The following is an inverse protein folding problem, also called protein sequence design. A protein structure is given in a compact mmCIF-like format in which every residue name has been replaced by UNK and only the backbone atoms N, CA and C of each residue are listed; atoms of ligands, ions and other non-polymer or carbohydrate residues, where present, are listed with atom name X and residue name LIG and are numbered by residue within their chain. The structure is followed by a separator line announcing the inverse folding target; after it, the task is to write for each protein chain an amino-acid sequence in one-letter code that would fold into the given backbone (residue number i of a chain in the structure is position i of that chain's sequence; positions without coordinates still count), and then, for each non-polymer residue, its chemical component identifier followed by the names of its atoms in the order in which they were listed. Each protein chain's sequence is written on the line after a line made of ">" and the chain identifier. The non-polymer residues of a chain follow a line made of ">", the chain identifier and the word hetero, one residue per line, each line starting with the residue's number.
data_IF_697352019318
#
_entry.id   IF_697352019318
#
_cell.length_a   1.000
_cell.length_b   1.000
_cell.length_c   1.000
_cell.angle_alpha   90.00
_cell.angle_beta   90.00
_cell.angle_gamma   90.00
#
_symmetry.space_group_name_H-M   'P 1'
#
loop_
_entity.id
_entity.type
_entity.pdbx_description
1 polymer ?
#
# COMPACT_ATOMS: atom_id res chain seq x y z
N UNK A 1 32.55 13.10 -57.26
CA UNK A 1 32.20 13.39 -55.90
C UNK A 1 32.06 11.99 -55.25
N UNK A 2 33.48 12.09 -55.07
CA UNK A 2 33.75 10.40 -53.74
C UNK A 2 32.57 10.16 -52.56
N UNK A 3 32.05 9.27 -52.82
CA UNK A 3 30.89 8.59 -52.08
C UNK A 3 31.14 8.82 -50.57
N UNK A 4 32.84 9.39 -50.07
CA UNK A 4 33.58 8.73 -48.95
C UNK A 4 33.18 10.05 -48.54
N UNK A 5 33.69 11.23 -49.41
CA UNK A 5 33.66 12.72 -48.62
C UNK A 5 31.72 13.37 -48.25
N UNK A 6 30.85 12.06 -48.74
CA UNK A 6 29.39 12.75 -48.32
C UNK A 6 29.42 12.03 -46.92
N UNK A 7 29.84 11.08 -46.97
CA UNK A 7 29.40 9.50 -45.94
C UNK A 7 30.38 10.34 -44.73
N UNK A 8 31.19 11.01 -44.26
CA UNK A 8 31.87 11.24 -42.89
C UNK A 8 31.49 12.70 -41.89
N UNK A 9 30.92 14.24 -43.05
CA UNK A 9 29.74 14.35 -42.56
C UNK A 9 29.00 14.63 -41.94
N UNK A 10 27.94 12.86 -42.91
CA UNK A 10 26.75 12.52 -42.45
C UNK A 10 26.75 11.70 -41.17
N UNK A 11 28.06 10.90 -41.12
CA UNK A 11 28.00 10.32 -39.75
C UNK A 11 28.50 11.26 -38.00
N UNK A 12 28.95 12.49 -38.90
CA UNK A 12 29.18 13.51 -37.65
C UNK A 12 27.83 14.42 -37.30
N UNK A 13 26.93 14.44 -38.16
CA UNK A 13 25.87 14.78 -38.04
C UNK A 13 25.12 14.15 -37.43
N UNK A 14 25.14 13.35 -37.22
CA UNK A 14 23.67 11.68 -36.59
C UNK A 14 24.87 11.90 -35.33
N UNK A 15 25.79 11.98 -35.16
CA UNK A 15 26.69 11.79 -33.82
C UNK A 15 26.43 12.83 -33.21
N UNK A 16 26.41 13.68 -33.13
CA UNK A 16 26.14 15.41 -33.03
C UNK A 16 24.14 15.08 -32.72
N UNK A 17 23.51 14.66 -33.91
CA UNK A 17 22.17 14.10 -33.04
C UNK A 17 21.67 13.51 -31.93
N UNK A 18 22.73 12.54 -32.24
CA UNK A 18 22.70 11.50 -31.20
C UNK A 18 22.93 12.13 -29.64
N UNK A 19 24.08 12.75 -29.91
CA UNK A 19 24.84 13.52 -28.80
C UNK A 19 23.85 14.68 -27.50
N UNK A 20 23.22 15.32 -28.80
CA UNK A 20 22.34 16.37 -28.60
C UNK A 20 21.05 15.87 -27.60
N UNK A 21 20.45 14.87 -28.18
CA UNK A 21 19.26 13.96 -27.61
C UNK A 21 19.81 13.58 -26.39
N UNK A 22 20.79 12.81 -26.57
CA UNK A 22 21.51 12.07 -25.09
C UNK A 22 22.11 12.84 -23.80
N UNK A 23 22.81 13.99 -24.06
CA UNK A 23 23.46 14.83 -23.27
C UNK A 23 22.48 15.21 -22.33
N UNK A 24 21.55 16.01 -22.04
CA UNK A 24 20.41 16.34 -21.34
C UNK A 24 20.04 15.10 -20.28
N UNK A 25 19.92 14.14 -20.96
CA UNK A 25 19.30 12.90 -19.51
C UNK A 25 20.57 12.59 -18.69
N UNK A 26 21.92 12.80 -19.43
CA UNK A 26 22.93 12.22 -18.65
C UNK A 26 23.79 13.70 -18.03
N UNK A 27 23.69 14.71 -18.59
CA UNK A 27 23.88 15.86 -17.81
C UNK A 27 23.07 16.63 -16.53
N UNK A 28 22.12 16.86 -16.96
CA UNK A 28 21.17 17.16 -16.15
C UNK A 28 20.22 15.95 -15.41
N UNK A 29 20.31 14.62 -15.40
CA UNK A 29 19.87 13.74 -15.01
C UNK A 29 17.94 13.69 -14.79
N UNK A 30 17.49 14.50 -16.18
CA UNK A 30 16.48 14.27 -16.50
C UNK A 30 15.24 13.18 -16.67
N UNK A 31 14.87 12.95 -15.85
CA UNK A 31 13.82 11.58 -15.40
C UNK A 31 12.23 12.00 -16.00
N UNK A 32 11.71 11.72 -17.00
CA UNK A 32 10.04 12.16 -17.20
C UNK A 32 9.14 10.88 -16.78
N UNK A 33 8.50 11.24 -15.63
CA UNK A 33 6.75 10.52 -15.23
C UNK A 33 6.17 10.53 -15.87
N UNK A 34 4.95 9.34 -16.71
CA UNK A 34 3.93 9.68 -17.25
C UNK A 34 3.13 9.67 -16.05
N UNK A 35 1.70 9.85 -16.55
CA UNK A 35 0.38 10.60 -15.57
C UNK A 35 0.27 9.15 -15.05
N UNK A 36 0.26 8.29 -15.60
CA UNK A 36 -0.45 6.86 -14.99
C UNK A 36 0.84 6.03 -13.89
N UNK A 37 2.30 6.43 -13.92
CA UNK A 37 3.35 5.73 -13.15
C UNK A 37 3.86 6.92 -12.13
N UNK A 38 3.70 5.80 -10.50
CA UNK A 38 4.89 6.65 -9.96
C UNK A 38 6.57 6.21 -10.49
N UNK A 39 7.82 6.50 -9.65
CA UNK A 39 8.78 6.54 -9.85
C UNK A 39 9.49 6.55 -8.51
N UNK A 40 9.55 5.68 -8.53
CA UNK A 40 10.52 4.70 -7.19
C UNK A 40 11.76 5.01 -7.55
N UNK A 41 12.36 5.85 -6.07
CA UNK A 41 13.86 6.34 -6.12
C UNK A 41 14.71 5.44 -5.80
N UNK A 42 15.59 4.77 -5.91
CA UNK A 42 16.53 4.36 -5.10
C UNK A 42 18.01 4.77 -5.59
N UNK A 43 18.30 5.68 -4.27
CA UNK A 43 20.05 5.91 -4.28
C UNK A 43 21.56 5.35 -4.17
N UNK A 44 22.40 5.18 -4.96
CA UNK A 44 23.21 4.26 -5.02
C UNK A 44 24.03 4.18 -3.87
N UNK A 45 24.88 5.82 -3.59
CA UNK A 45 25.92 5.97 -2.57
C UNK A 45 25.27 7.66 -2.15
N UNK A 46 26.19 7.60 -1.24
CA UNK A 46 25.90 9.03 -0.28
C UNK A 46 27.73 9.53 0.14
N UNK A 47 28.15 10.66 -0.16
CA UNK A 47 28.90 11.30 -0.03
C UNK A 47 29.67 11.80 1.71
N UNK A 48 28.00 11.55 2.66
CA UNK A 48 28.01 12.42 3.82
C UNK A 48 28.01 10.58 5.02
N UNK A 49 28.68 9.87 4.33
CA UNK A 49 28.91 8.77 5.16
C UNK A 49 27.54 8.11 5.92
N UNK A 50 26.05 8.89 5.82
CA UNK A 50 25.11 8.22 6.43
C UNK A 50 24.44 6.65 5.15
N UNK A 51 24.01 6.05 6.73
CA UNK A 51 23.95 4.21 6.34
C UNK A 51 22.22 4.41 6.85
N UNK A 52 21.26 3.39 6.32
CA UNK A 52 20.63 3.09 6.51
C UNK A 52 20.49 2.25 7.84
N UNK A 53 20.00 2.53 9.04
CA UNK A 53 19.92 1.70 10.47
C UNK A 53 19.20 0.09 10.02
N UNK A 54 20.15 -0.63 11.03
CA UNK A 54 20.03 -2.51 10.70
C UNK A 54 18.64 -2.24 10.78
N UNK A 55 18.44 -3.40 10.06
CA UNK A 55 17.07 -3.56 9.54
C UNK A 55 15.73 -2.84 9.34
N UNK A 56 16.43 -1.23 8.73
CA UNK A 56 15.09 -1.28 7.76
C UNK A 56 15.49 -1.03 6.33
N UNK A 57 14.66 -0.75 5.54
CA UNK A 57 14.24 -1.08 4.15
C UNK A 57 14.73 0.02 3.20
N UNK A 58 13.59 1.17 3.91
CA UNK A 58 13.13 2.41 2.99
C UNK A 58 13.81 3.67 3.58
N UNK A 59 14.54 4.65 2.81
CA UNK A 59 15.37 5.52 3.67
C UNK A 59 14.83 6.77 3.30
N UNK A 60 14.49 7.22 4.60
CA UNK A 60 14.29 8.95 5.33
C UNK A 60 14.74 10.06 4.71
N UNK A 61 16.04 10.27 5.22
CA UNK A 61 16.58 11.15 4.92
C UNK A 61 17.66 11.50 4.24
N UNK A 62 17.75 10.92 2.75
CA UNK A 62 19.12 11.15 1.78
C UNK A 62 19.75 9.93 1.84
N UNK A 63 19.61 8.68 2.98
CA UNK A 63 20.51 7.39 3.14
C UNK A 63 20.26 6.71 1.67
N UNK A 64 21.82 6.13 1.42
CA UNK A 64 21.83 5.21 0.02
C UNK A 64 20.83 4.11 0.52
N UNK A 65 19.78 4.01 -0.60
CA UNK A 65 18.92 3.07 -0.76
C UNK A 65 17.51 3.07 -1.11
N UNK A 66 16.61 2.53 -1.26
CA UNK A 66 15.02 2.95 -1.37
C UNK A 66 14.70 3.63 -0.73
N UNK A 67 14.38 4.84 -1.62
CA UNK A 67 13.45 5.97 -1.04
C UNK A 67 12.00 6.15 -0.80
N UNK A 68 11.65 6.54 0.25
CA UNK A 68 10.31 6.92 0.92
C UNK A 68 9.22 7.76 -0.23
N UNK A 69 9.69 8.62 -0.72
CA UNK A 69 8.95 9.55 -1.81
C UNK A 69 8.99 9.20 -3.04
N UNK A 70 7.59 8.86 -3.53
CA UNK A 70 7.62 8.51 -4.91
C UNK A 70 7.59 9.75 -5.57
N UNK A 71 7.67 9.48 -6.72
CA UNK A 71 8.42 10.86 -7.56
C UNK A 71 6.40 11.33 -8.54
N UNK A 72 6.12 11.86 -8.42
CA UNK A 72 4.97 12.13 -9.31
C UNK A 72 5.17 12.66 -10.64
N UNK A 73 3.96 12.52 -11.32
CA UNK A 73 4.17 12.46 -12.77
C UNK A 73 4.77 14.10 -13.31
N UNK A 74 5.15 13.93 -14.82
CA UNK A 74 5.96 15.39 -14.68
C UNK A 74 7.68 15.21 -14.97
N UNK A 75 8.48 16.12 -15.07
CA UNK A 75 9.68 16.01 -15.37
C UNK A 75 10.61 16.33 -13.69
N UNK A 76 11.41 15.43 -14.15
CA UNK A 76 12.30 15.94 -12.46
C UNK A 76 13.90 16.04 -12.91
N UNK A 77 14.38 16.87 -12.45
CA UNK A 77 15.70 16.97 -12.66
C UNK A 77 16.80 16.79 -11.79
N UNK A 78 18.07 16.67 -11.70
CA UNK A 78 19.33 15.97 -10.94
C UNK A 78 19.28 14.56 -10.23
N UNK A 79 18.51 14.07 -11.16
CA UNK A 79 18.39 12.28 -10.68
C UNK A 79 19.47 11.49 -11.58
N UNK A 80 20.62 12.22 -11.34
CA UNK A 80 21.79 11.25 -12.25
C UNK A 80 21.70 9.83 -12.37
N UNK A 81 22.25 9.37 -13.40
CA UNK A 81 22.16 7.73 -13.19
C UNK A 81 23.03 7.21 -13.01
N UNK A 82 23.97 8.05 -12.18
CA UNK A 82 25.01 7.72 -11.58
C UNK A 82 25.31 7.60 -10.39
N UNK A 83 23.58 8.43 -9.42
CA UNK A 83 23.72 9.03 -8.43
C UNK A 83 22.43 7.62 -7.97
N UNK A 84 21.38 7.88 -8.63
CA UNK A 84 19.84 7.45 -8.45
C UNK A 84 19.62 6.76 -9.71
N UNK A 85 18.82 5.68 -9.58
CA UNK A 85 18.14 4.95 -10.35
C UNK A 85 16.43 4.52 -9.96
N UNK A 86 15.75 5.34 -11.11
CA UNK A 86 14.79 5.84 -10.82
C UNK A 86 13.36 4.49 -11.65
N UNK A 87 12.77 3.63 -10.84
CA UNK A 87 12.15 2.46 -11.07
C UNK A 87 10.65 3.26 -11.58
N UNK A 88 9.93 3.34 -12.54
CA UNK A 88 9.06 3.54 -13.25
C UNK A 88 7.89 2.22 -12.79
N UNK A 89 7.11 2.40 -11.96
CA UNK A 89 5.78 1.74 -11.52
C UNK A 89 4.53 2.17 -11.66
N UNK A 90 3.42 1.02 -12.51
CA UNK A 90 2.18 1.83 -12.43
C UNK A 90 1.46 2.02 -11.48
N UNK A 91 0.16 3.33 -11.65
CA UNK A 91 -0.66 3.37 -10.30
C UNK A 91 -1.57 2.23 -10.19
N UNK A 92 -1.76 1.83 -8.63
CA UNK A 92 -2.47 0.68 -8.68
C UNK A 92 -4.14 1.55 -8.98
N UNK A 93 -4.74 0.39 -9.42
CA UNK A 93 -6.27 0.47 -9.52
C UNK A 93 -6.96 -0.82 -8.93
N UNK A 94 -7.83 -0.09 -7.89
CA UNK A 94 -8.63 -0.77 -7.03
C UNK A 94 -9.91 -0.46 -7.75
N UNK A 95 -10.38 -1.54 -8.67
CA UNK A 95 -11.98 -1.45 -9.18
C UNK A 95 -13.12 -1.28 -7.83
N UNK A 96 -14.25 -0.55 -8.81
CA UNK A 96 -15.32 -0.48 -8.00
C UNK A 96 -15.96 -1.83 -7.15
N UNK A 97 -16.30 -2.02 -6.09
CA UNK A 97 -16.49 -3.14 -5.20
C UNK A 97 -15.98 -3.91 -4.81
N UNK A 98 -14.40 -3.29 -4.85
CA UNK A 98 -13.35 -4.04 -3.91
C UNK A 98 -13.18 -3.12 -3.25
N UNK A 99 -11.48 -4.13 -2.53
CA UNK A 99 -10.80 -3.70 -1.41
C UNK A 99 -9.48 -4.01 -2.03
N UNK A 100 -8.85 -3.25 -1.37
CA UNK A 100 -7.20 -3.59 -1.53
C UNK A 100 -6.64 -3.84 0.17
N UNK A 101 -5.97 -4.57 0.41
CA UNK A 101 -5.57 -5.03 1.35
C UNK A 101 -3.27 -4.62 1.25
N UNK A 102 -2.91 -4.61 2.57
CA UNK A 102 -1.58 -3.67 2.50
C UNK A 102 -0.77 -4.67 3.40
N UNK A 103 0.36 -4.98 2.90
CA UNK A 103 1.76 -5.78 3.33
C UNK A 103 2.59 -4.72 3.35
N UNK A 104 3.33 -4.00 4.71
CA UNK A 104 4.54 -2.79 4.88
C UNK A 104 5.78 -3.71 5.19
N UNK A 105 6.59 -3.56 3.93
CA UNK A 105 7.50 -4.58 4.41
C UNK A 105 8.92 -3.47 5.22
N UNK A 106 8.63 -2.35 5.67
CA UNK A 106 9.60 -1.92 6.63
C UNK A 106 8.44 -0.60 7.97
N UNK A 107 8.92 -0.66 8.39
CA UNK A 107 8.30 0.24 9.92
C UNK A 107 8.73 -0.21 11.06
N UNK A 108 8.29 0.17 12.47
CA UNK A 108 8.21 -0.48 13.50
C UNK A 108 7.21 -2.00 13.51
N UNK A 109 8.02 -2.75 14.60
CA UNK A 109 7.68 -4.22 14.67
C UNK A 109 6.19 -4.37 15.17
N UNK A 110 5.21 -5.28 14.95
CA UNK A 110 4.02 -5.31 15.91
C UNK A 110 4.35 -5.87 16.98
N UNK A 111 3.70 -5.13 17.48
CA UNK A 111 3.60 -5.97 19.34
C UNK A 111 2.93 -6.81 18.76
N UNK A 112 3.39 -7.92 19.92
CA UNK A 112 2.79 -9.43 20.08
C UNK A 112 1.76 -9.85 20.61
N UNK A 113 1.44 -8.73 21.22
CA UNK A 113 -0.09 -8.60 21.70
C UNK A 113 -1.16 -8.58 20.54
N UNK A 114 -0.60 -7.86 19.34
CA UNK A 114 -1.74 -7.55 17.98
C UNK A 114 -1.27 -8.99 16.47
N UNK A 115 -1.76 -8.78 15.76
CA UNK A 115 -1.61 -9.30 14.52
C UNK A 115 -1.54 -8.75 13.06
N UNK A 116 -2.36 -7.71 13.43
CA UNK A 116 -2.17 -6.59 12.36
C UNK A 116 -1.21 -5.06 12.69
N UNK A 117 -0.30 -4.21 12.21
CA UNK A 117 -0.32 -2.97 11.96
C UNK A 117 -1.41 -2.30 12.06
N UNK A 118 -1.22 -1.27 13.01
CA UNK A 118 -2.24 -0.07 13.48
C UNK A 118 -2.52 0.84 12.33
N UNK A 119 -3.27 1.78 11.92
CA UNK A 119 -3.29 2.73 11.28
C UNK A 119 -2.84 4.18 11.14
N UNK A 120 -2.09 4.66 10.64
CA UNK A 120 -1.33 6.16 10.39
C UNK A 120 -1.77 6.45 9.27
N UNK A 121 -2.17 7.83 9.77
CA UNK A 121 -2.62 8.94 9.01
C UNK A 121 -1.31 9.34 7.76
N UNK A 122 -1.59 8.70 6.83
CA UNK A 122 -0.67 8.51 5.87
C UNK A 122 -1.45 8.98 4.31
N UNK A 123 -2.34 9.51 3.78
CA UNK A 123 -3.01 9.48 2.36
C UNK A 123 -3.16 8.17 2.24
N UNK A 124 -3.60 7.70 2.77
CA UNK A 124 -4.26 6.25 2.38
C UNK A 124 -2.95 5.36 2.06
N UNK A 125 -1.97 5.14 2.59
CA UNK A 125 -0.54 4.61 2.46
C UNK A 125 -0.21 5.09 0.89
N UNK A 126 -0.30 6.33 0.25
CA UNK A 126 0.28 7.01 -0.73
C UNK A 126 1.26 8.13 -0.49
N UNK A 127 1.61 8.41 0.87
CA UNK A 127 2.74 9.00 1.55
C UNK A 127 3.48 8.30 2.54
N UNK A 128 4.20 7.42 1.82
CA UNK A 128 5.39 6.03 2.76
C UNK A 128 5.99 6.88 3.75
N UNK A 129 6.78 8.27 3.26
CA UNK A 129 7.41 9.29 4.37
C UNK A 129 6.59 9.15 5.69
N UNK A 130 5.17 9.30 5.74
CA UNK A 130 4.36 9.90 6.72
C UNK A 130 4.23 8.41 7.41
N UNK A 131 3.90 7.88 6.55
CA UNK A 131 3.70 6.34 7.45
C UNK A 131 4.61 5.84 8.44
N UNK A 132 5.93 5.98 7.84
CA UNK A 132 7.42 5.76 8.64
C UNK A 132 7.32 6.57 9.75
N UNK A 133 7.01 7.70 9.50
CA UNK A 133 7.32 8.85 10.61
C UNK A 133 6.42 8.77 11.59
N UNK A 134 5.50 8.70 11.35
CA UNK A 134 4.27 8.61 12.24
C UNK A 134 4.35 7.26 13.10
N UNK A 135 4.59 6.42 12.68
CA UNK A 135 5.47 4.68 13.43
C UNK A 135 4.38 3.80 12.88
N UNK A 136 4.22 4.02 11.69
CA UNK A 136 3.63 2.63 11.01
C UNK A 136 4.66 1.31 11.18
N UNK A 137 3.81 0.21 11.06
CA UNK A 137 4.38 -0.83 11.74
C UNK A 137 4.61 -2.06 10.45
N UNK A 138 5.81 -2.55 9.99
CA UNK A 138 5.96 -3.51 9.30
C UNK A 138 4.59 -4.94 9.69
N UNK A 139 4.34 -5.40 8.19
CA UNK A 139 3.60 -6.62 8.28
C UNK A 139 2.01 -6.58 7.65
N UNK A 140 1.12 -7.46 7.82
CA UNK A 140 -0.46 -7.02 7.45
C UNK A 140 -0.91 -5.64 7.96
N UNK A 141 -1.35 -5.47 7.28
CA UNK A 141 -1.62 -3.81 7.81
C UNK A 141 -3.96 -4.18 8.13
N UNK A 142 -4.10 -3.27 9.12
CA UNK A 142 -5.01 -3.31 9.75
C UNK A 142 -5.96 -2.40 8.40
N UNK A 143 -5.54 -1.26 8.17
CA UNK A 143 -6.08 -0.32 7.08
C UNK A 143 -6.41 -0.99 5.47
N UNK A 144 -7.65 -0.86 5.16
CA UNK A 144 -7.69 -1.32 3.86
C UNK A 144 -7.74 0.01 3.02
N UNK A 145 -7.59 -0.11 1.44
CA UNK A 145 -8.35 1.11 0.59
C UNK A 145 -9.10 0.46 -0.38
N UNK A 146 -9.71 1.57 -0.22
CA UNK A 146 -10.79 0.92 -1.10
C UNK A 146 -11.11 1.60 -2.80
N UNK A 147 -12.31 1.56 -3.55
CA UNK A 147 -11.92 2.01 -4.83
C UNK A 147 -11.54 2.86 -5.38
N UNK A 148 -10.34 3.05 -6.29
CA UNK A 148 -9.62 4.48 -6.60
C UNK A 148 -8.75 3.66 -7.32
N UNK A 149 -7.44 5.14 -7.60
CA UNK A 149 -6.37 5.03 -8.45
C UNK A 149 -5.33 5.36 -7.44
N UNK A 150 -4.39 4.61 -6.72
CA UNK A 150 -3.19 4.87 -5.94
C UNK A 150 -1.89 4.55 -6.62
N UNK A 151 -1.08 5.99 -6.01
CA UNK A 151 0.27 6.12 -6.46
C UNK A 151 1.04 5.58 -5.04
N UNK A 152 1.25 4.40 -4.80
CA UNK A 152 2.04 3.65 -3.60
C UNK A 152 3.25 3.55 -4.23
N UNK A 153 4.12 3.73 -2.51
CA UNK A 153 5.60 3.05 -3.11
C UNK A 153 5.71 1.42 -2.74
N UNK A 154 5.49 0.86 -3.87
CA UNK A 154 5.13 -0.59 -4.12
C UNK A 154 6.54 -1.28 -3.63
N UNK A 155 7.72 -0.67 -3.44
CA UNK A 155 8.83 -1.17 -2.31
C UNK A 155 9.18 -1.27 -0.99
N UNK A 156 7.52 -0.16 -0.24
CA UNK A 156 7.30 -0.16 0.74
C UNK A 156 5.99 -1.29 1.52
N UNK A 157 5.01 -1.00 0.31
CA UNK A 157 3.49 -1.49 0.36
C UNK A 157 3.86 -2.40 -0.63
N UNK A 158 3.39 -4.27 -0.24
CA UNK A 158 2.62 -4.93 -1.34
C UNK A 158 1.32 -4.72 -0.95
N UNK A 159 0.59 -4.79 -2.31
CA UNK A 159 -1.04 -4.84 -2.06
C UNK A 159 -1.43 -6.03 -2.62
N UNK A 160 -2.46 -6.49 -1.82
CA UNK A 160 -3.09 -7.50 -2.41
C UNK A 160 -4.76 -7.12 -2.96
N UNK A 161 -4.68 -7.64 -3.76
CA UNK A 161 -6.16 -6.99 -4.90
C UNK A 161 -6.98 -8.47 -5.61
N UNK A 162 -7.89 -7.99 -5.50
CA UNK A 162 -8.71 -9.41 -6.40
C UNK A 162 -7.97 -10.20 -6.87
N UNK A 163 -7.67 -9.87 -8.41
CA UNK A 163 -6.44 -10.09 -8.80
C UNK A 163 -5.29 -10.88 -8.93
N UNK A 164 -4.71 -10.44 -7.39
CA UNK A 164 -3.30 -11.22 -6.99
C UNK A 164 -3.75 -11.97 -5.86
N UNK A 165 -5.46 -12.57 -5.43
CA UNK A 165 -5.34 -12.77 -4.43
C UNK A 165 -4.93 -14.62 -4.27
N UNK A 166 -5.10 -14.94 -4.99
CA UNK A 166 -4.70 -15.90 -5.03
C UNK A 166 -2.36 -16.74 -5.04
N UNK A 167 -2.02 -15.47 -5.35
CA UNK A 167 -0.70 -15.71 -4.78
C UNK A 167 -0.33 -15.24 -3.38
N UNK A 168 -1.42 -14.95 -2.90
CA UNK A 168 -1.37 -14.30 -1.70
C UNK A 168 -2.08 -15.71 -0.53
N UNK A 169 -2.43 -16.29 -1.10
CA UNK A 169 -3.09 -17.62 -0.06
C UNK A 169 -4.83 -17.03 -0.10
N UNK A 170 -5.49 -16.52 -0.92
CA UNK A 170 -6.93 -15.29 -0.30
C UNK A 170 -7.81 -15.76 -1.64
N UNK A 171 -8.99 -15.97 -1.62
CA UNK A 171 -9.87 -16.35 -2.82
C UNK A 171 -10.22 -14.69 -3.23
N UNK A 172 -10.47 -13.87 -4.24
CA UNK A 172 -10.94 -13.09 -4.73
C UNK A 172 -12.13 -11.98 -4.29
N UNK A 173 -13.10 -13.38 -3.72
CA UNK A 173 -14.34 -13.13 -2.89
C UNK A 173 -14.35 -12.16 -1.68
N UNK A 174 -13.19 -12.52 -0.66
CA UNK A 174 -12.37 -12.13 0.39
C UNK A 174 -11.83 -10.73 -0.33
N UNK A 175 -11.84 -9.96 -1.26
CA UNK A 175 -11.18 -8.94 -1.47
C UNK A 175 -12.68 -7.94 -2.50
N UNK A 176 -13.86 -8.82 -2.02
CA UNK A 176 -15.25 -7.69 -2.59
C UNK A 176 -15.68 -7.11 -1.63
N UNK A 177 -16.30 -5.84 -1.59
CA UNK A 177 -17.64 -4.83 -0.84
C UNK A 177 -18.16 -6.33 -0.28
N UNK A 178 -18.54 -6.66 1.28
CA UNK A 178 -19.15 -7.80 1.50
C UNK A 178 -20.34 -7.73 1.41
N UNK A 179 -21.35 -8.32 1.38
CA UNK A 179 -22.69 -8.05 0.76
C UNK A 179 -23.51 -9.03 1.79
N UNK A 180 -24.20 -8.85 2.77
CA UNK A 180 -25.13 -9.56 3.46
C UNK A 180 -26.98 -9.26 2.36
N UNK A 181 -27.59 -10.80 2.92
CA UNK A 181 -28.84 -10.80 1.66
C UNK A 181 -29.87 -10.15 2.55
N UNK A 182 -30.67 -9.47 2.40
CA UNK A 182 -32.03 -8.83 2.91
C UNK A 182 -32.67 -9.59 4.45
N UNK A 183 -32.68 -10.84 3.80
CA UNK A 183 -33.24 -11.83 4.61
C UNK A 183 -32.37 -12.50 6.21
N UNK A 184 -30.97 -12.15 5.66
CA UNK A 184 -29.66 -12.43 6.44
C UNK A 184 -29.06 -11.63 7.57
N UNK A 185 -28.69 -11.38 8.92
CA UNK A 185 -27.63 -11.11 9.68
C UNK A 185 -26.27 -11.48 9.32
N UNK A 186 -25.13 -11.16 9.75
CA UNK A 186 -24.23 -11.29 9.55
C UNK A 186 -23.31 -11.42 10.77
N UNK A 187 -23.19 -12.46 11.34
CA UNK A 187 -22.20 -13.23 12.91
C UNK A 187 -21.16 -12.57 12.53
N UNK A 188 -20.13 -11.81 13.45
CA UNK A 188 -19.12 -11.44 13.02
C UNK A 188 -18.09 -12.23 14.59
N UNK A 189 -17.22 -12.45 13.91
CA UNK A 189 -15.70 -12.62 14.39
C UNK A 189 -14.44 -11.83 14.18
N UNK A 190 -14.09 -11.30 15.32
CA UNK A 190 -12.89 -10.29 15.11
C UNK A 190 -11.90 -11.26 15.62
N UNK A 191 -10.55 -11.15 14.97
CA UNK A 191 -9.33 -12.39 15.06
C UNK A 191 -7.98 -11.38 15.48
N UNK A 192 -8.51 -9.97 15.72
CA UNK A 192 -7.56 -9.16 16.47
C UNK A 192 -8.23 -8.64 17.72
N UNK A 193 -7.39 -7.98 18.69
CA UNK A 193 -7.84 -7.18 20.03
C UNK A 193 -7.82 -8.22 21.07
N UNK A 194 -8.41 -7.55 22.03
CA UNK A 194 -8.33 -8.13 23.90
C UNK A 194 -8.55 -9.57 23.52
N UNK A 195 -8.21 -10.77 24.28
CA UNK A 195 -9.02 -12.00 24.76
C UNK A 195 -10.45 -12.01 25.20
N UNK A 196 -11.17 -12.54 24.57
CA UNK A 196 -12.55 -12.24 25.50
C UNK A 196 -12.38 -12.93 26.70
N UNK A 197 -13.08 -12.44 28.16
CA UNK A 197 -12.79 -13.19 29.83
C UNK A 197 -13.14 -14.49 29.52
N UNK A 198 -12.63 -15.10 30.65
CA UNK A 198 -13.61 -16.17 30.99
C UNK A 198 -14.35 -16.32 31.50
N UNK A 199 -15.40 -17.18 30.82
CA UNK A 199 -16.96 -17.20 31.23
C UNK A 199 -18.24 -17.02 30.10
N UNK A 200 -17.13 -15.77 29.16
CA UNK A 200 -18.02 -15.20 27.95
C UNK A 200 -18.02 -15.69 26.86
N UNK A 201 -18.91 -15.73 26.02
CA UNK A 201 -19.13 -16.45 24.87
C UNK A 201 -18.46 -15.66 24.06
N UNK A 202 -19.01 -13.97 23.80
CA UNK A 202 -18.64 -13.05 23.17
C UNK A 202 -18.50 -11.72 23.02
N UNK A 203 -17.69 -11.20 22.60
CA UNK A 203 -17.47 -9.75 22.92
C UNK A 203 -18.22 -9.14 22.86
N UNK A 204 -18.60 -7.81 23.82
CA UNK A 204 -18.83 -6.95 24.41
C UNK A 204 -19.54 -5.82 23.26
N UNK A 205 -20.89 -5.62 23.09
CA UNK A 205 -21.09 -4.07 22.37
C UNK A 205 -19.86 -3.01 22.79
N UNK A 206 -19.90 -2.49 21.52
CA UNK A 206 -18.55 -1.37 21.83
C UNK A 206 -19.57 -0.51 20.02
N UNK A 207 -19.79 1.00 20.60
CA UNK A 207 -20.32 1.90 19.72
C UNK A 207 -19.11 2.09 18.77
N UNK A 208 -19.45 2.87 17.68
CA UNK A 208 -17.95 4.14 17.61
C UNK A 208 -16.66 3.46 16.06
N UNK A 209 -17.31 2.56 16.25
CA UNK A 209 -16.19 2.15 15.34
C UNK A 209 -16.73 1.37 14.09
N UNK A 210 -18.24 1.63 13.52
CA UNK A 210 -19.02 1.96 11.80
C UNK A 210 -18.95 0.38 11.55
N UNK A 211 -19.61 0.14 12.15
CA UNK A 211 -19.94 -1.74 12.13
C UNK A 211 -18.69 -2.37 11.65
N UNK A 212 -17.41 -2.42 12.39
CA UNK A 212 -16.18 -3.07 12.05
C UNK A 212 -15.67 -2.52 10.75
N UNK A 213 -16.00 -1.43 10.00
CA UNK A 213 -15.33 -0.88 9.13
C UNK A 213 -14.06 0.05 9.66
N UNK A 214 -14.09 0.46 10.35
CA UNK A 214 -12.96 1.07 11.62
C UNK A 214 -12.52 0.62 12.76
N UNK A 215 -11.79 -0.73 11.74
CA UNK A 215 -11.18 -1.60 12.91
C UNK A 215 -10.29 -0.86 14.39
N UNK A 216 -9.70 -0.10 13.30
CA UNK A 216 -8.34 0.84 14.64
C UNK A 216 -9.59 1.45 15.60
N UNK A 217 -10.62 2.14 15.23
CA UNK A 217 -11.45 2.89 16.49
C UNK A 217 -11.93 1.44 17.72
N UNK A 218 -12.43 0.05 16.43
CA UNK A 218 -12.85 -1.06 17.63
C UNK A 218 -11.87 -1.27 18.37
N UNK A 219 -10.74 -1.35 18.18
CA UNK A 219 -9.31 -1.72 18.89
C UNK A 219 -9.03 -0.98 20.06
N UNK A 220 -9.11 0.09 19.64
CA UNK A 220 -8.78 1.85 20.26
C UNK A 220 -9.80 1.56 21.76
N UNK A 221 -10.72 1.57 21.25
CA UNK A 221 -12.30 1.22 22.23
C UNK A 221 -12.12 -0.42 23.17
N UNK A 222 -11.60 -1.07 23.24
CA UNK A 222 -10.75 -2.13 23.96
C UNK A 222 -11.71 -3.22 23.35
N UNK A 223 -11.80 -3.28 22.34
CA UNK A 223 -12.37 -4.01 21.55
C UNK A 223 -11.47 -5.91 21.75
N UNK A 224 -12.46 -6.72 21.69
CA UNK A 224 -12.12 -8.20 22.03
C UNK A 224 -12.43 -9.34 20.98
N UNK A 225 -10.94 -10.17 20.72
CA UNK A 225 -11.03 -11.10 19.41
C UNK A 225 -12.05 -12.12 19.63
N UNK A 226 -12.60 -12.67 18.82
CA UNK A 226 -13.66 -13.72 18.82
C UNK A 226 -15.21 -13.36 18.20
N UNK A 227 -16.47 -14.32 18.78
CA UNK A 227 -17.61 -14.24 18.38
C UNK A 227 -18.02 -12.82 19.27
N UNK A 228 -18.54 -11.80 18.27
CA UNK A 228 -19.41 -10.40 18.99
C UNK A 228 -21.22 -10.56 19.00
N UNK A 229 -20.95 -9.81 20.27
CA UNK A 229 -22.44 -9.81 20.34
C UNK A 229 -23.79 -8.99 19.24
N UNK A 230 -22.58 -7.76 18.62
CA UNK A 230 -22.87 -7.21 17.51
C UNK A 230 -22.93 -8.06 16.08
N UNK A 231 -24.52 -7.92 15.31
CA UNK A 231 -24.76 -8.37 14.03
C UNK A 231 -24.49 -7.26 13.13
N UNK A 232 -24.26 -7.68 12.14
CA UNK A 232 -24.18 -6.99 10.45
C UNK A 232 -25.93 -7.18 10.03
N UNK A 233 -26.56 -5.85 10.18
CA UNK A 233 -27.46 -5.99 8.89
C UNK A 233 -27.19 -5.76 7.73
N UNK A 234 -28.61 -6.04 6.70
CA UNK A 234 -28.40 -6.23 5.41
C UNK A 234 -28.10 -5.29 4.76
N UNK A 235 -26.85 -5.39 3.43
CA UNK A 235 -26.36 -3.91 3.16
C UNK A 235 -24.10 -4.52 2.42
N UNK A 236 -23.97 -3.40 2.13
CA UNK A 236 -22.39 -3.44 2.07
C UNK A 236 -21.46 -2.77 2.55
N UNK A 237 -20.62 -3.74 3.09
CA UNK A 237 -19.71 -3.40 3.78
C UNK A 237 -17.89 -3.46 3.45
N UNK A 238 -17.21 -2.34 3.66
CA UNK A 238 -15.88 -2.78 3.38
C UNK A 238 -15.36 -3.12 4.85
N UNK A 239 -15.08 -4.48 5.15
CA UNK A 239 -14.39 -5.54 5.96
C UNK A 239 -13.12 -6.05 5.49
N UNK A 240 -12.39 -5.67 6.07
CA UNK A 240 -10.94 -6.38 6.23
C UNK A 240 -11.12 -7.49 6.79
N UNK A 241 -10.52 -8.66 6.04
CA UNK A 241 -10.73 -9.80 5.87
C UNK A 241 -9.90 -10.86 6.95
N UNK A 242 -8.70 -10.00 6.69
CA UNK A 242 -7.68 -10.30 8.64
C UNK A 242 -8.54 -9.94 9.48
N UNK A 243 -8.96 -9.01 9.89
CA UNK A 243 -9.34 -8.74 10.95
C UNK A 243 -11.00 -9.40 11.34
N UNK A 244 -11.46 -9.34 10.46
CA UNK A 244 -13.27 -9.92 10.43
C UNK A 244 -13.62 -11.29 9.61
N UNK A 245 -13.97 -12.07 10.27
CA UNK A 245 -15.26 -12.36 9.35
C UNK A 245 -16.38 -12.77 9.45
N UNK A 246 -16.90 -13.22 8.59
CA UNK A 246 -18.76 -12.48 8.87
C UNK A 246 -19.49 -14.16 7.90
N UNK A 247 -20.18 -14.95 9.12
CA UNK A 247 -21.33 -16.14 8.58
C UNK A 247 -22.59 -15.21 8.47
N UNK A 248 -23.19 -15.36 7.33
CA UNK A 248 -24.59 -15.14 7.05
C UNK A 248 -25.90 -16.16 7.62
N UNK A 249 -26.44 -15.62 8.62
CA UNK A 249 -27.61 -16.57 9.06
C UNK A 249 -29.10 -15.81 8.80
N UNK A 250 -30.04 -16.55 8.51
CA UNK A 250 -31.45 -15.91 8.14
C UNK A 250 -31.66 -15.70 9.07
N UNK A 251 -32.71 -14.42 9.24
CA UNK A 251 -33.77 -14.02 10.07
C UNK A 251 -34.58 -14.82 10.74
N UNK A 252 -34.53 -15.03 11.70
CA UNK A 252 -36.19 -15.75 11.90
C UNK A 252 -37.61 -14.30 12.69
N UNK A 253 -38.44 -14.42 12.15
CA UNK A 253 -39.97 -13.96 12.47
C UNK A 253 -40.10 -13.97 13.10
N UNK A 254 -40.30 -13.50 14.40
CA UNK A 254 -41.46 -13.80 15.36
C UNK A 254 -42.79 -12.69 15.05
N UNK A 255 -44.38 -13.78 14.87
CA UNK A 255 -45.15 -13.10 14.60
C UNK A 255 -45.74 -12.62 16.21
#
# INVERSE_FOLDING_TARGET
>A
MDLSQLLVPLIVIVVLLVLLVSLPGVLLGLVIIGDRQGGIVTKRFSFAGKSLPAGQLIALNGEPGIQADVLSPGWHLWKFSWMYTVQKVPVLLIPQGEIGLLVASDGAPIPPERILGKIVQCDDFQNARSFLTKGGEKGRQLGIITAGTYRLNTALFSVITANSAHMNEMEPEQLKVYSIESDKVGIITTLDGKPIPEGEIAGLYLPGHDNFQNAQAFLDAGGQRGLQEQVLLSGSWNLNPWFVRVEQTPMTEIP
#
